data_IF_150589951425
#
_entry.id   IF_150589951425
#
_cell.length_a   1.000
_cell.length_b   1.000
_cell.length_c   1.000
_cell.angle_alpha   90.00
_cell.angle_beta   90.00
_cell.angle_gamma   90.00
#
_symmetry.space_group_name_H-M   'P 1'
#
loop_
_entity.id
_entity.type
_entity.pdbx_description
1 polymer ?
#
# COMPACT_ATOMS: atom_id res chain seq x y z
N UNK A 1 -20.65 -1.21 13.42
CA UNK A 1 -20.65 -1.61 12.30
C UNK A 1 -20.08 -3.28 11.82
N UNK A 2 -20.83 -4.33 11.75
CA UNK A 2 -20.09 -5.42 11.07
C UNK A 2 -19.01 -5.22 10.16
N UNK A 3 -17.94 -6.02 10.40
CA UNK A 3 -16.92 -5.92 9.83
C UNK A 3 -16.89 -6.70 8.33
N UNK A 4 -15.93 -6.05 6.90
CA UNK A 4 -16.94 -6.64 5.91
C UNK A 4 -15.92 -8.09 4.95
N UNK A 5 -14.96 -8.41 5.98
CA UNK A 5 -14.17 -9.79 5.57
C UNK A 5 -13.51 -10.04 6.71
N UNK A 6 -12.70 -9.46 7.36
CA UNK A 6 -11.72 -10.39 8.40
C UNK A 6 -12.59 -11.13 9.24
N UNK A 7 -13.96 -11.07 9.72
CA UNK A 7 -14.79 -12.40 10.26
C UNK A 7 -14.79 -13.66 9.57
N UNK A 8 -14.78 -13.50 8.04
CA UNK A 8 -14.82 -14.89 7.36
C UNK A 8 -13.75 -15.27 7.02
N UNK A 9 -12.76 -14.30 7.21
CA UNK A 9 -11.16 -15.09 6.76
C UNK A 9 -10.69 -15.54 8.38
N UNK A 10 -11.05 -15.10 9.20
CA UNK A 10 -10.71 -15.08 10.75
C UNK A 10 -11.96 -15.57 11.57
N UNK A 11 -12.43 -16.92 10.86
CA UNK A 11 -13.81 -17.27 12.04
C UNK A 11 -13.38 -17.62 13.70
N UNK A 12 -12.33 -18.12 13.88
CA UNK A 12 -12.13 -18.34 15.21
C UNK A 12 -11.94 -16.99 15.99
N UNK A 13 -11.58 -15.70 15.44
CA UNK A 13 -11.64 -14.41 15.40
C UNK A 13 -10.07 -13.83 16.10
N UNK A 14 -9.87 -12.46 15.46
CA UNK A 14 -8.43 -12.11 15.11
C UNK A 14 -7.48 -11.96 16.36
N UNK A 15 -6.71 -12.02 16.42
CA UNK A 15 -5.66 -12.02 17.65
C UNK A 15 -4.83 -10.79 17.44
N UNK A 16 -5.02 -9.57 18.47
CA UNK A 16 -4.20 -8.15 18.28
C UNK A 16 -3.11 -8.30 19.65
N UNK A 17 -1.98 -8.10 19.09
CA UNK A 17 -0.57 -7.45 20.22
C UNK A 17 -1.53 -7.11 21.28
N UNK A 18 -1.10 -7.43 22.40
CA UNK A 18 -1.59 -6.88 23.48
C UNK A 18 -1.21 -5.62 23.64
N UNK A 19 -0.17 -4.94 23.37
CA UNK A 19 0.60 -3.51 23.22
C UNK A 19 -0.14 -2.99 22.41
N UNK A 20 -0.96 -3.18 21.55
CA UNK A 20 -2.03 -2.37 20.96
C UNK A 20 -3.13 -1.33 21.45
N UNK A 21 -3.44 -1.94 22.59
CA UNK A 21 -4.66 -1.39 23.25
C UNK A 21 -4.36 -0.02 23.72
N UNK A 22 -5.03 0.92 23.77
CA UNK A 22 -4.77 2.17 24.22
C UNK A 22 -3.51 2.90 23.73
N UNK A 23 -3.00 2.39 22.99
CA UNK A 23 -1.82 3.54 22.75
C UNK A 23 -1.62 4.11 21.39
N UNK A 24 -1.11 5.38 21.35
CA UNK A 24 -1.27 6.09 19.96
C UNK A 24 -0.38 5.09 19.54
N UNK A 25 -0.51 5.95 17.54
CA UNK A 25 0.59 5.00 16.53
C UNK A 25 0.70 6.44 15.81
N UNK A 26 1.99 6.34 15.46
CA UNK A 26 2.78 7.25 14.20
C UNK A 26 3.13 6.17 13.84
N UNK A 27 2.19 6.51 12.32
CA UNK A 27 2.57 6.03 11.22
C UNK A 27 3.73 6.24 10.27
N UNK A 28 4.76 6.50 9.46
CA UNK A 28 5.48 6.73 8.87
C UNK A 28 5.47 6.01 7.69
N UNK A 29 4.43 5.67 6.26
CA UNK A 29 4.50 5.54 5.24
C UNK A 29 5.16 6.15 4.15
N UNK A 30 5.40 5.49 3.61
CA UNK A 30 6.17 5.91 2.21
C UNK A 30 5.30 6.13 1.03
N UNK A 31 5.12 7.32 0.10
CA UNK A 31 4.25 7.60 -1.39
C UNK A 31 4.80 6.35 -2.41
N UNK A 32 3.96 5.79 -2.89
CA UNK A 32 4.06 4.75 -3.88
C UNK A 32 3.24 4.39 -4.28
N UNK A 33 2.90 3.69 -5.62
CA UNK A 33 2.25 2.49 -6.43
C UNK A 33 2.30 1.49 -6.11
N UNK A 34 1.07 1.08 -6.40
CA UNK A 34 1.11 -0.45 -5.86
C UNK A 34 0.01 -1.53 -6.33
N UNK A 35 0.89 -2.44 -7.33
CA UNK A 35 -0.25 -3.09 -8.61
C UNK A 35 -1.57 -3.68 -7.97
N UNK A 36 -2.12 -3.85 -6.81
CA UNK A 36 -3.44 -4.67 -6.37
C UNK A 36 -4.33 -3.63 -5.75
N UNK A 37 -3.86 -2.11 -5.32
CA UNK A 37 -4.32 -0.99 -4.85
C UNK A 37 -4.32 0.52 -5.12
N UNK A 38 -3.44 0.02 -6.08
CA UNK A 38 -3.42 1.82 -6.64
C UNK A 38 -2.40 2.19 -6.10
N UNK A 39 -2.48 2.66 -5.13
CA UNK A 39 -1.43 3.48 -4.03
C UNK A 39 -0.84 2.13 -2.83
N UNK A 40 0.02 2.76 -2.26
CA UNK A 40 0.03 2.36 -0.80
C UNK A 40 -0.20 3.68 0.14
N UNK A 41 0.17 3.06 1.45
CA UNK A 41 -0.19 4.41 2.08
C UNK A 41 -0.37 4.20 3.97
N UNK A 42 -0.76 5.04 4.63
CA UNK A 42 -1.15 5.54 5.97
C UNK A 42 -2.39 4.17 6.58
N UNK A 43 -3.50 4.22 5.49
CA UNK A 43 -4.45 2.93 5.60
C UNK A 43 -3.63 1.38 5.70
N UNK A 44 -2.49 1.29 4.28
CA UNK A 44 -2.49 -0.23 4.11
C UNK A 44 -1.23 -0.32 5.35
N UNK A 45 -0.79 0.33 6.39
CA UNK A 45 0.41 0.73 7.35
C UNK A 45 -0.36 -0.73 8.61
N UNK A 46 -2.09 -0.58 8.86
CA UNK A 46 -2.00 -1.67 9.39
C UNK A 46 -2.38 -2.81 9.03
N UNK A 47 -2.31 -3.04 7.84
CA UNK A 47 -2.29 -4.60 7.19
C UNK A 47 -1.08 -5.24 7.46
N UNK A 48 -0.18 -4.45 7.81
CA UNK A 48 1.24 -5.02 8.10
C UNK A 48 1.18 -5.15 9.80
N UNK A 49 0.46 -4.30 10.52
CA UNK A 49 0.90 -4.08 11.95
C UNK A 49 -0.49 -5.57 13.09
N UNK A 50 -1.55 -5.38 11.89
CA UNK A 50 -2.47 -6.08 12.94
C UNK A 50 -2.76 -7.43 12.31
N UNK A 51 -2.44 -8.12 11.35
CA UNK A 51 -2.78 -9.19 10.38
C UNK A 51 -1.49 -10.32 10.68
N UNK A 52 -1.40 -11.49 10.91
CA UNK A 52 -0.45 -12.28 11.10
C UNK A 52 -0.60 -13.62 9.81
N UNK A 53 0.11 -14.62 10.52
CA UNK A 53 0.64 -15.84 9.03
C UNK A 53 -0.47 -15.92 7.97
N UNK A 54 -1.72 -15.77 8.24
CA UNK A 54 -2.79 -15.53 7.21
C UNK A 54 -2.77 -14.61 6.04
N UNK A 55 -2.17 -13.80 6.72
CA UNK A 55 -2.55 -12.83 5.43
C UNK A 55 -2.46 -12.28 3.94
N UNK A 56 -2.32 -13.94 3.35
CA UNK A 56 -2.32 -14.49 1.79
C UNK A 56 -3.49 -14.61 1.64
N UNK A 57 -4.22 -14.52 2.34
CA UNK A 57 -5.78 -14.51 2.34
C UNK A 57 -6.68 -13.43 2.22
N UNK A 58 -5.94 -12.58 2.91
CA UNK A 58 -6.23 -11.09 2.66
C UNK A 58 -6.13 -10.47 1.61
N UNK A 59 -5.35 -10.52 0.82
CA UNK A 59 -4.90 -9.85 -0.68
C UNK A 59 -6.29 -10.33 -1.75
N UNK A 60 -6.71 -11.30 -1.67
CA UNK A 60 -8.13 -11.42 -2.38
C UNK A 60 -8.96 -9.81 -1.99
N UNK A 61 -9.15 -10.15 -0.91
CA UNK A 61 -10.48 -9.04 -0.53
C UNK A 61 -9.38 -7.86 0.33
N UNK A 62 -8.52 -7.22 -0.32
CA UNK A 62 -7.59 -6.44 0.26
C UNK A 62 -7.78 -4.59 0.55
N UNK A 63 -9.20 -4.06 -0.34
CA UNK A 63 -9.58 -3.30 0.04
C UNK A 63 -10.64 -3.61 1.01
N UNK A 64 -11.35 -4.14 1.24
CA UNK A 64 -12.54 -4.24 1.92
C UNK A 64 -11.33 -4.78 3.53
N UNK A 65 -10.89 -5.59 3.54
CA UNK A 65 -10.44 -5.91 4.91
C UNK A 65 -8.86 -4.59 5.11
N UNK A 66 -8.74 -3.58 4.55
CA UNK A 66 -7.90 -2.59 4.79
C UNK A 66 -9.26 -1.71 5.37
N UNK A 67 -10.48 -1.88 4.69
CA UNK A 67 -12.06 -1.10 5.65
C UNK A 67 -11.79 -1.58 6.84
N UNK A 68 -11.96 -2.74 7.22
CA UNK A 68 -12.16 -3.66 8.69
C UNK A 68 -10.89 -3.15 9.23
N UNK A 69 -9.39 -3.07 8.90
CA UNK A 69 -7.91 -2.68 9.97
C UNK A 69 -8.69 -1.39 10.20
N UNK A 70 -9.36 -0.54 9.36
CA UNK A 70 -9.14 0.92 9.68
C UNK A 70 -10.24 0.96 10.86
N UNK A 71 -11.18 0.86 11.21
CA UNK A 71 -12.55 0.12 12.04
C UNK A 71 -11.60 -0.32 13.34
N UNK A 72 -10.71 -1.46 13.38
CA UNK A 72 -10.08 -1.90 13.99
C UNK A 72 -9.34 -0.73 14.96
N UNK A 73 -8.25 -0.04 14.13
CA UNK A 73 -7.48 1.07 14.42
C UNK A 73 -7.88 1.84 15.28
N UNK A 74 -9.28 2.57 14.88
CA UNK A 74 -9.82 3.51 15.94
C UNK A 74 -10.23 2.99 17.23
N UNK A 75 -10.23 1.51 17.10
CA UNK A 75 -11.26 1.14 18.67
C UNK A 75 -10.01 0.46 19.18
N UNK A 76 -8.73 0.50 18.58
CA UNK A 76 -7.52 0.00 19.52
C UNK A 76 -7.01 1.15 19.87
N UNK A 77 -6.82 2.44 18.97
CA UNK A 77 -6.10 3.62 19.44
C UNK A 77 -6.19 4.81 19.53
N UNK A 78 -6.19 5.48 20.84
CA UNK A 78 -6.49 6.37 21.50
C UNK A 78 -6.31 7.67 20.10
N UNK A 79 -5.07 7.23 19.85
CA UNK A 79 -4.91 8.50 18.79
C UNK A 79 -4.02 7.94 17.29
N UNK A 80 -3.96 8.25 16.39
CA UNK A 80 -3.23 7.86 14.78
C UNK A 80 -2.78 9.30 14.46
N UNK A 81 -1.48 8.66 14.09
CA UNK A 81 -0.97 9.85 13.45
C UNK A 81 0.24 9.65 12.03
N UNK A 82 -0.40 9.86 11.36
CA UNK A 82 0.69 9.65 10.25
C UNK A 82 1.56 10.68 9.59
N UNK A 83 2.86 10.46 9.44
CA UNK A 83 3.80 11.56 8.59
C UNK A 83 4.42 10.81 7.52
N UNK A 84 3.58 10.89 6.03
CA UNK A 84 3.97 10.10 4.91
C UNK A 84 5.21 11.02 4.35
N UNK A 85 6.48 9.92 3.64
CA UNK A 85 7.90 10.53 3.31
C UNK A 85 7.41 10.38 1.54
N UNK A 86 7.33 11.54 1.10
CA UNK A 86 7.21 11.54 0.12
C UNK A 86 8.23 12.38 -0.84
N UNK A 87 9.44 12.53 -0.01
CA UNK A 87 11.06 12.54 -0.69
C UNK A 87 11.07 12.25 -1.73
N UNK A 88 10.85 10.49 -1.52
CA UNK A 88 11.09 9.75 -2.91
C UNK A 88 10.28 8.63 -2.79
N UNK A 89 9.10 8.73 -4.07
CA UNK A 89 8.19 8.30 -4.56
C UNK A 89 8.45 6.97 -5.67
N UNK A 90 7.78 6.19 -5.66
CA UNK A 90 7.48 4.61 -6.14
C UNK A 90 6.61 5.09 -7.05
N UNK A 91 6.62 5.27 -8.50
CA UNK A 91 5.86 5.04 -9.67
C UNK A 91 5.83 3.54 -10.30
N UNK A 92 5.20 3.16 -11.08
CA UNK A 92 4.63 1.78 -12.41
C UNK A 92 4.58 0.67 -11.34
N UNK A 93 5.34 -0.31 -11.48
CA UNK A 93 4.79 -1.65 -10.43
C UNK A 93 5.30 -1.72 -9.77
N UNK A 94 4.90 -1.52 -9.03
CA UNK A 94 5.33 -1.63 -7.08
C UNK A 94 4.27 -2.65 -7.05
N UNK A 95 5.00 -3.17 -5.45
CA UNK A 95 6.53 -2.68 -4.37
C UNK A 95 7.68 -2.72 -4.98
N UNK A 96 7.81 -3.85 -6.33
CA UNK A 96 9.42 -4.00 -6.38
C UNK A 96 9.93 -3.48 -7.40
N UNK A 97 9.12 -3.14 -8.53
CA UNK A 97 9.35 -3.22 -10.45
C UNK A 97 9.39 -1.58 -10.37
N UNK A 98 9.42 -0.52 -9.85
CA UNK A 98 8.81 0.74 -9.53
C UNK A 98 10.18 1.38 -10.11
N UNK A 99 9.70 2.58 -10.20
CA UNK A 99 10.70 4.07 -11.04
C UNK A 99 9.88 4.88 -10.01
N UNK A 100 11.40 5.07 -9.17
CA UNK A 100 11.91 6.14 -8.54
C UNK A 100 11.32 7.64 -8.86
N UNK A 101 10.64 8.28 -8.34
CA UNK A 101 10.64 10.17 -9.14
C UNK A 101 10.79 10.55 -7.45
N UNK A 102 11.41 11.48 -7.89
CA UNK A 102 12.12 12.79 -6.59
C UNK A 102 10.72 13.61 -6.35
N UNK A 103 9.95 13.78 -5.08
CA UNK A 103 9.09 14.47 -4.50
C UNK A 103 9.13 15.24 -4.02
N UNK A 104 10.40 15.26 -3.32
CA UNK A 104 10.57 16.74 -1.99
C UNK A 104 9.67 17.03 -1.23
N UNK A 105 8.69 15.70 -0.68
CA UNK A 105 7.62 16.13 0.04
C UNK A 105 7.32 15.27 1.04
N UNK A 106 6.68 16.16 2.71
CA UNK A 106 6.21 15.45 3.30
C UNK A 106 4.96 15.81 4.02
N UNK A 107 4.30 14.78 4.13
CA UNK A 107 2.83 15.24 4.11
C UNK A 107 2.44 14.54 5.72
N UNK A 108 1.66 15.19 6.53
CA UNK A 108 1.21 15.18 7.73
C UNK A 108 -0.46 14.96 8.29
N UNK A 109 -0.77 14.39 8.60
CA UNK A 109 -2.43 13.90 8.94
C UNK A 109 -2.28 13.39 10.64
N UNK A 110 -3.57 13.68 10.65
CA UNK A 110 -4.75 12.62 11.82
C UNK A 110 -5.49 11.72 11.38
N UNK A 111 -5.35 12.10 10.01
CA UNK A 111 -6.74 11.27 9.48
C UNK A 111 -5.88 10.28 8.54
N UNK A 112 -5.72 9.04 9.00
CA UNK A 112 -4.82 8.21 7.54
C UNK A 112 -5.72 8.29 6.07
N UNK A 113 -7.05 8.14 6.08
CA UNK A 113 -7.92 8.51 4.83
C UNK A 113 -7.23 9.57 3.96
N UNK A 114 -7.45 10.99 4.86
CA UNK A 114 -7.15 12.08 4.12
C UNK A 114 -5.69 11.85 3.72
N UNK A 115 -4.63 11.41 4.29
CA UNK A 115 -3.11 11.81 3.77
C UNK A 115 -3.30 10.50 2.56
N UNK A 116 -3.79 9.60 2.83
CA UNK A 116 -3.63 8.99 1.69
C UNK A 116 -4.42 9.43 0.27
N UNK A 117 -5.35 10.05 0.42
CA UNK A 117 -6.54 10.73 -0.43
C UNK A 117 -5.27 11.77 -0.93
N UNK A 118 -4.43 12.86 -0.65
CA UNK A 118 -3.71 13.78 -0.53
C UNK A 118 -3.00 13.21 -1.50
N UNK A 119 -1.77 12.39 -1.57
CA UNK A 119 -1.26 11.53 -2.04
C UNK A 119 -1.44 10.95 -2.81
N UNK A 120 -2.38 10.79 -3.15
CA UNK A 120 -2.82 9.46 -4.68
C UNK A 120 -3.24 10.64 -5.26
N UNK A 121 -3.69 12.06 -5.17
CA UNK A 121 -3.97 13.54 -5.96
C UNK A 121 -2.77 13.45 -6.50
N UNK A 122 -1.38 13.69 -5.67
CA UNK A 122 -0.63 14.32 -6.36
C UNK A 122 0.08 13.24 -7.00
N UNK A 123 0.14 12.30 -6.88
CA UNK A 123 0.75 11.00 -7.22
C UNK A 123 -0.49 10.92 -8.82
N UNK A 124 -1.31 11.81 -9.17
CA UNK A 124 -2.09 12.15 -10.30
C UNK A 124 -3.24 10.94 -10.45
N UNK A 125 -4.10 10.37 -9.22
CA UNK A 125 -4.82 9.45 -9.04
C UNK A 125 -6.12 10.23 -8.69
N UNK A 126 -7.30 9.95 -8.87
CA UNK A 126 -8.73 10.32 -9.07
C UNK A 126 -9.09 9.47 -7.17
N UNK A 127 -8.52 10.11 -6.10
CA UNK A 127 -8.86 9.40 -4.63
C UNK A 127 -10.07 8.75 -4.76
N UNK A 128 -11.22 9.06 -5.30
CA UNK A 128 -12.60 8.44 -5.16
C UNK A 128 -12.97 6.97 -6.24
N UNK A 129 -12.06 7.34 -7.01
CA UNK A 129 -11.63 6.12 -8.05
C UNK A 129 -11.51 4.80 -7.27
N UNK A 130 -10.27 5.02 -6.10
CA UNK A 130 -9.55 4.15 -5.52
C UNK A 130 -10.45 3.43 -4.42
N UNK A 131 -10.72 1.77 -4.40
CA UNK A 131 -12.11 1.84 -4.07
C UNK A 131 -11.83 1.57 -1.84
N UNK A 132 -10.75 1.13 -1.62
CA UNK A 132 -10.49 1.25 0.03
C UNK A 132 -10.80 2.67 0.34
N UNK A 133 -10.13 4.03 -0.19
CA UNK A 133 -10.49 5.44 0.06
C UNK A 133 -11.77 5.79 -0.21
N UNK A 134 -12.67 5.60 -1.17
CA UNK A 134 -13.91 5.73 -1.16
C UNK A 134 -15.05 5.19 -0.36
N UNK A 135 -14.44 3.32 -0.05
CA UNK A 135 -15.25 2.60 1.07
C UNK A 135 -15.46 3.22 2.60
N UNK A 136 -13.58 3.72 2.83
CA UNK A 136 -13.47 4.48 4.20
C UNK A 136 -14.68 5.70 4.64
N UNK A 137 -14.33 6.39 3.24
CA UNK A 137 -15.37 7.79 3.48
C UNK A 137 -16.66 7.21 3.40
N UNK A 138 -17.16 6.88 2.82
CA UNK A 138 -19.11 5.68 2.98
C UNK A 138 -19.19 5.33 4.16
N UNK A 139 -18.14 4.94 5.49
CA UNK A 139 -17.91 3.63 6.28
C UNK A 139 -17.82 5.14 7.35
N UNK A 140 -17.59 6.66 7.39
CA UNK A 140 -17.34 7.07 8.27
C UNK A 140 -15.87 7.04 8.69
N UNK A 141 -15.05 6.36 8.20
CA UNK A 141 -13.33 5.97 8.97
C UNK A 141 -12.67 7.53 8.60
N UNK A 142 -13.06 8.40 7.68
CA UNK A 142 -11.94 9.45 7.75
C UNK A 142 -12.53 9.60 5.96
N UNK A 143 -12.03 11.14 5.44
CA UNK A 143 -12.34 11.79 4.45
C UNK A 143 -11.23 11.82 3.48
N UNK A 144 -12.03 10.94 2.25
CA UNK A 144 -11.28 10.48 0.91
C UNK A 144 -11.48 11.53 -0.38
N UNK A 145 -12.24 12.48 0.11
CA UNK A 145 -12.67 13.73 -0.91
C UNK A 145 -11.88 14.51 -0.90
N UNK A 146 -10.63 14.79 -1.91
CA UNK A 146 -10.03 16.14 -1.58
C UNK A 146 -10.04 17.48 -1.40
N UNK A 147 -11.83 18.09 -1.72
CA UNK A 147 -12.50 19.39 -1.78
C UNK A 147 -12.60 19.76 -0.43
N UNK A 148 -12.76 18.13 0.79
CA UNK A 148 -13.26 18.62 2.03
C UNK A 148 -12.06 18.14 2.79
N UNK A 149 -11.25 18.18 2.20
CA UNK A 149 -9.61 18.19 3.39
C UNK A 149 -9.01 19.73 3.54
N UNK A 150 -8.82 20.23 4.62
CA UNK A 150 -7.68 21.07 4.93
C UNK A 150 -6.59 20.63 4.62
N UNK A 151 -6.03 21.95 3.94
CA UNK A 151 -4.50 21.46 3.48
C UNK A 151 -3.86 23.05 3.80
N UNK A 152 -3.33 22.60 5.36
CA UNK A 152 -2.02 23.36 5.59
C UNK A 152 -0.44 23.60 5.84
N UNK A 153 0.20 24.70 5.35
CA UNK A 153 1.28 24.48 4.90
C UNK A 153 1.50 24.51 3.36
N UNK A 154 2.31 23.91 2.74
CA UNK A 154 2.60 24.14 1.07
C UNK A 154 1.89 23.49 0.29
N UNK A 155 0.56 24.52 -0.11
CA UNK A 155 -0.70 24.34 -0.40
C UNK A 155 -0.25 24.23 -2.20
N UNK A 156 0.31 24.76 -2.48
CA UNK A 156 0.90 24.96 -3.29
C UNK A 156 1.82 23.32 -4.33
N UNK A 157 2.32 22.89 -3.23
CA UNK A 157 3.31 21.66 -3.60
C UNK A 157 1.94 20.55 -3.73
N UNK A 158 0.70 20.46 -2.53
CA UNK A 158 -0.76 19.54 -3.01
C UNK A 158 -1.22 19.75 -4.09
N UNK A 159 -1.05 21.01 -5.02
CA UNK A 159 -1.66 20.96 -6.20
C UNK A 159 -0.78 20.14 -7.50
N UNK A 160 -0.10 19.51 -7.28
CA UNK A 160 1.02 19.07 -7.90
C UNK A 160 0.36 17.61 -8.40
N UNK A 161 0.44 17.32 -10.08
CA UNK A 161 0.56 15.95 -10.25
C UNK A 161 1.00 15.59 -11.58
N UNK A 162 1.77 14.55 -10.39
CA UNK A 162 2.75 13.57 -10.97
C UNK A 162 2.78 13.03 -11.99
N UNK A 163 1.34 12.63 -12.50
CA UNK A 163 1.02 11.82 -13.65
C UNK A 163 1.99 10.39 -13.63
N UNK A 164 1.48 9.99 -12.39
CA UNK A 164 2.13 8.46 -11.82
C UNK A 164 0.98 7.17 -12.74
N UNK A 165 1.63 5.96 -13.14
CA UNK A 165 1.14 5.18 -13.67
C UNK A 165 1.02 3.69 -12.64
N UNK A 166 -0.13 3.11 -12.82
CA UNK A 166 -0.50 1.72 -12.01
C UNK A 166 0.17 0.73 -12.91
N UNK A 167 1.25 -0.08 -13.15
CA UNK A 167 1.03 -1.48 -13.81
C UNK A 167 1.30 -2.27 -12.96
N UNK A 168 0.82 -4.03 -13.62
CA UNK A 168 1.13 -4.88 -12.51
C UNK A 168 2.73 -5.73 -13.33
N UNK A 169 3.14 -6.15 -12.23
CA UNK A 169 4.38 -7.03 -12.61
C UNK A 169 3.81 -7.88 -12.86
N UNK A 170 5.04 -9.03 -14.04
CA UNK A 170 4.49 -10.43 -14.16
C UNK A 170 4.08 -11.37 -13.11
N UNK A 171 5.19 -11.29 -12.03
CA UNK A 171 4.19 -11.81 -10.48
C UNK A 171 3.20 -10.88 -10.15
N UNK A 172 2.74 -10.12 -9.59
CA UNK A 172 1.33 -9.45 -9.76
C UNK A 172 0.11 -10.62 -10.18
N UNK A 173 0.57 -10.03 -11.88
CA UNK A 173 -0.47 -10.19 -13.16
C UNK A 173 -0.31 -12.08 -12.69
N UNK A 174 0.68 -12.67 -12.52
CA UNK A 174 0.18 -14.29 -12.44
C UNK A 174 -0.60 -14.48 -10.89
N UNK A 175 -0.10 -13.79 -9.77
CA UNK A 175 -0.85 -14.28 -8.64
C UNK A 175 -2.60 -14.00 -9.07
N UNK A 176 -2.76 -12.48 -9.67
CA UNK A 176 -4.06 -12.47 -10.28
C UNK A 176 -4.85 -13.00 -11.22
N UNK A 177 -4.30 -13.98 -12.48
CA UNK A 177 -4.97 -14.86 -12.87
C UNK A 177 -5.17 -16.29 -11.99
N UNK A 178 -4.46 -16.71 -10.83
CA UNK A 178 -4.76 -18.07 -10.04
C UNK A 178 -6.03 -17.34 -9.39
N UNK A 179 -5.71 -16.30 -8.54
CA UNK A 179 -7.00 -15.96 -6.98
C UNK A 179 -8.06 -15.57 -7.94
N UNK A 180 -8.09 -14.35 -9.61
CA UNK A 180 -9.17 -13.83 -10.12
C UNK A 180 -9.81 -14.32 -11.72
N UNK A 181 -8.97 -15.25 -12.01
CA UNK A 181 -8.91 -15.52 -13.62
C UNK A 181 -9.36 -16.88 -13.90
N UNK A 182 -9.03 -17.62 -14.89
CA UNK A 182 -9.28 -19.09 -15.38
C UNK A 182 -8.56 -20.09 -14.58
N UNK A 183 -7.06 -19.42 -13.30
CA UNK A 183 -6.72 -20.69 -12.96
C UNK A 183 -7.08 -20.88 -11.80
N UNK A 184 -8.30 -20.18 -11.02
CA UNK A 184 -8.99 -20.11 -10.15
C UNK A 184 -9.20 -21.55 -9.57
N UNK A 185 -9.39 -22.78 -10.41
CA UNK A 185 -9.56 -23.83 -9.98
C UNK A 185 -8.23 -25.00 -9.42
N UNK A 186 -7.29 -24.10 -9.72
CA UNK A 186 -6.29 -25.14 -9.23
C UNK A 186 -5.03 -23.68 -7.95
N UNK A 187 -5.97 -22.99 -7.71
CA UNK A 187 -5.29 -22.05 -6.38
C UNK A 187 -5.05 -22.87 -5.43
N UNK A 188 -6.07 -24.18 -5.12
CA UNK A 188 -5.83 -24.89 -3.84
C UNK A 188 -4.59 -25.75 -3.92
N UNK A 189 -4.51 -26.05 -5.38
CA UNK A 189 -2.70 -26.74 -5.58
C UNK A 189 -1.83 -25.89 -5.33
N UNK A 190 -1.74 -24.35 -6.10
CA UNK A 190 -0.58 -23.56 -6.31
C UNK A 190 -0.59 -23.18 -5.28
N UNK A 191 -1.26 -22.58 -4.10
CA UNK A 191 -1.30 -21.61 -3.22
C UNK A 191 -1.48 -22.02 -1.99
N UNK A 192 -2.34 -23.38 -1.64
CA UNK A 192 -2.55 -24.01 -0.44
C UNK A 192 -1.98 -25.01 -0.18
N UNK A 193 -0.83 -25.99 -1.02
CA UNK A 193 0.15 -27.22 -0.79
C UNK A 193 0.81 -26.84 -0.20
N UNK A 194 2.30 -27.80 -0.26
CA UNK A 194 3.21 -27.46 -0.10
C UNK A 194 4.24 -27.11 -1.21
N UNK A 195 3.59 -27.52 -2.27
CA UNK A 195 4.26 -26.44 -3.55
C UNK A 195 4.21 -25.22 -3.61
N UNK A 196 3.63 -24.50 -2.99
CA UNK A 196 3.66 -22.97 -2.47
C UNK A 196 5.15 -22.42 -2.70
N UNK A 197 5.99 -23.39 -2.08
CA UNK A 197 7.76 -22.96 -2.31
C UNK A 197 8.35 -22.21 -3.59
N UNK A 198 7.26 -23.00 -4.73
CA UNK A 198 7.51 -22.37 -6.23
C UNK A 198 7.31 -20.69 -6.32
N UNK A 199 6.29 -20.73 -5.61
CA UNK A 199 5.62 -18.87 -6.08
C UNK A 199 6.75 -18.53 -5.17
N UNK A 200 7.84 -18.02 -4.05
CA UNK A 200 8.55 -17.17 -3.65
C UNK A 200 9.65 -17.50 -4.67
N UNK A 201 10.20 -18.48 -4.71
CA UNK A 201 11.21 -18.79 -6.09
C UNK A 201 11.10 -18.48 -7.24
N UNK A 202 9.88 -18.33 -7.96
CA UNK A 202 10.01 -17.58 -9.03
C UNK A 202 10.09 -16.14 -9.23
N UNK A 203 8.82 -15.52 -8.08
CA UNK A 203 9.38 -13.96 -7.60
C UNK A 203 10.68 -13.60 -7.51
N UNK A 204 11.83 -14.68 -7.12
CA UNK A 204 12.71 -14.56 -6.54
C UNK A 204 13.81 -14.75 -7.84
N UNK A 205 13.53 -15.26 -9.23
CA UNK A 205 14.27 -15.27 -9.86
C UNK A 205 13.88 -14.56 -10.71
N UNK A 206 12.56 -14.17 -11.00
CA UNK A 206 12.21 -12.89 -11.73
C UNK A 206 12.83 -11.41 -11.19
N UNK A 207 13.01 -11.31 -10.18
CA UNK A 207 12.94 -9.53 -9.50
C UNK A 207 14.59 -9.81 -9.49
N UNK A 208 15.57 -11.10 -8.95
CA UNK A 208 16.57 -10.54 -9.16
C UNK A 208 17.77 -11.32 -9.85
N UNK A 209 17.14 -12.47 -11.10
CA UNK A 209 18.35 -12.70 -11.81
C UNK A 209 17.47 -11.70 -13.22
N UNK A 210 16.70 -11.51 -13.35
CA UNK A 210 15.99 -11.40 -14.28
C UNK A 210 15.89 -9.55 -14.22
N UNK A 211 14.71 -9.25 -13.85
CA UNK A 211 14.69 -7.79 -13.46
C UNK A 211 15.41 -6.77 -13.40
N UNK A 212 16.83 -7.29 -12.12
CA UNK A 212 17.44 -6.37 -11.24
C UNK A 212 18.51 -6.32 -12.53
N UNK A 213 19.43 -7.30 -13.04
CA UNK A 213 20.00 -7.07 -13.85
C UNK A 213 20.10 -6.26 -14.81
N UNK A 214 18.71 -6.21 -15.68
CA UNK A 214 18.18 -5.88 -16.95
C UNK A 214 17.73 -4.34 -16.99
N UNK A 215 16.90 -3.95 -16.40
CA UNK A 215 16.37 -2.70 -15.65
C UNK A 215 16.37 -1.97 -14.42
N UNK A 216 16.48 -2.95 -13.09
CA UNK A 216 16.76 -2.30 -11.84
C UNK A 216 17.83 -1.37 -11.79
N UNK A 217 18.92 -2.23 -12.56
CA UNK A 217 20.42 -1.59 -12.04
C UNK A 217 20.50 -0.10 -12.91
N UNK A 218 19.69 0.07 -14.05
CA UNK A 218 19.85 1.04 -14.99
C UNK A 218 19.00 2.44 -14.24
N UNK A 219 17.73 1.83 -13.38
CA UNK A 219 16.94 2.64 -12.90
C UNK A 219 17.52 3.45 -11.21
N UNK A 220 18.71 2.64 -10.62
CA UNK A 220 19.12 2.58 -9.57
C UNK A 220 20.63 3.18 -9.75
N UNK A 221 21.79 3.01 -10.84
CA UNK A 221 22.45 4.07 -11.44
C UNK A 221 21.52 5.51 -12.10
N UNK A 222 20.75 5.88 -12.14
CA UNK A 222 20.16 6.96 -13.13
C UNK A 222 19.60 7.89 -11.58
N UNK A 223 18.66 6.72 -10.36
CA UNK A 223 18.43 7.08 -8.96
C UNK A 223 19.35 7.74 -8.37
N UNK A 224 20.77 7.49 -8.40
CA UNK A 224 22.01 7.85 -7.42
C UNK A 224 22.55 8.99 -8.03
N UNK A 225 22.11 9.75 -9.55
CA UNK A 225 22.29 10.89 -9.74
C UNK A 225 21.42 11.80 -9.23
N UNK A 226 20.37 11.60 -8.86
CA UNK A 226 19.38 12.24 -8.30
C UNK A 226 20.15 13.31 -6.89
N UNK A 227 19.41 14.10 -5.96
CA UNK A 227 20.07 14.88 -4.69
C UNK A 227 19.95 13.83 -3.41
N UNK A 228 18.67 12.96 -3.42
CA UNK A 228 18.08 11.93 -3.01
C UNK A 228 19.37 11.26 -2.87
N UNK A 229 19.91 10.00 -3.75
CA UNK A 229 20.97 9.17 -4.44
C UNK A 229 21.98 9.50 -3.90
N UNK A 230 22.74 10.69 -4.48
CA UNK A 230 23.70 11.12 -3.83
C UNK A 230 23.85 11.42 -2.06
N UNK A 231 22.42 11.88 -1.39
CA UNK A 231 22.66 11.74 -0.40
C UNK A 231 22.45 10.34 0.54
N UNK A 232 22.07 9.15 0.14
CA UNK A 232 21.62 7.75 0.58
C UNK A 232 22.89 7.17 0.24
N UNK A 233 23.91 7.27 -0.63
CA UNK A 233 25.73 6.85 -1.12
C UNK A 233 26.27 7.28 0.26
N UNK A 234 26.04 8.71 1.17
CA UNK A 234 26.84 9.17 1.95
C UNK A 234 26.78 8.83 3.50
N UNK A 235 24.87 8.44 3.70
CA UNK A 235 24.35 8.26 4.87
C UNK A 235 25.35 6.99 5.42
#
# INVERSE_FOLDING_TARGET
SPLLKLNDIFPEGIQIPKMYIGKNVCQLPSVKTHGHTTTTGAVKNAFGGLLKEVRHYAHEFIHEVMVDLMYMQRELHGALFAVMDGTVMGDGAGPRTMVPRVGNLLLASADSVAIDAIAAKIMGFDPLAIPYLRMCQERGLGVADPRKIELVGDTDAAAINMGFTTSRSLVIWGDQLIRRGPLRPLKRLLLHSPLVVWAPFASNVYHDWLWYPTVGRARIRAFAETPWGRLFERY
#
